data_IF_120988650468
#
_entry.id   IF_120988650468
#
_cell.length_a   1.000
_cell.length_b   1.000
_cell.length_c   1.000
_cell.angle_alpha   90.00
_cell.angle_beta   90.00
_cell.angle_gamma   90.00
#
_symmetry.space_group_name_H-M   'P 1'
#
loop_
_entity.id
_entity.type
_entity.pdbx_description
1 polymer ?
#
# COMPACT_ATOMS: atom_id res chain seq x y z
N UNK A 1 13.64 10.64 36.84
CA UNK A 1 15.41 11.64 36.83
C UNK A 1 15.80 11.10 36.09
N UNK A 2 16.44 12.59 35.67
CA UNK A 2 17.20 12.53 34.00
C UNK A 2 18.67 11.23 34.73
N UNK A 3 18.54 10.44 33.72
CA UNK A 3 19.89 9.48 33.77
C UNK A 3 20.57 9.40 32.98
N UNK A 4 22.10 10.11 32.73
CA UNK A 4 22.91 10.50 31.80
C UNK A 4 23.94 9.28 31.44
N UNK A 5 23.60 9.05 30.23
CA UNK A 5 24.18 7.51 29.37
C UNK A 5 25.49 7.82 29.52
N UNK A 6 26.38 7.03 29.84
CA UNK A 6 27.80 7.09 29.30
C UNK A 6 28.69 5.19 28.98
N UNK A 7 28.83 5.30 27.25
CA UNK A 7 29.04 4.67 26.78
C UNK A 7 30.51 3.40 26.95
N UNK A 8 31.40 2.71 26.08
CA UNK A 8 32.28 2.31 25.88
C UNK A 8 32.75 4.29 25.24
N UNK A 9 34.06 4.83 25.70
CA UNK A 9 34.46 6.06 25.58
C UNK A 9 34.93 6.26 24.20
N UNK A 10 35.12 5.25 23.41
CA UNK A 10 35.52 5.34 21.90
C UNK A 10 34.60 5.92 21.18
N UNK A 11 33.34 4.95 21.25
CA UNK A 11 31.92 4.91 19.86
C UNK A 11 31.32 6.40 20.33
N UNK A 12 30.98 6.85 21.60
CA UNK A 12 30.42 7.47 21.88
C UNK A 12 30.42 8.87 21.49
N UNK A 13 31.21 9.51 21.61
CA UNK A 13 31.47 10.42 20.98
C UNK A 13 31.45 10.80 19.15
N UNK A 14 31.80 9.82 18.58
CA UNK A 14 31.48 9.63 17.03
C UNK A 14 30.52 9.57 16.79
N UNK A 15 29.64 8.37 17.49
CA UNK A 15 27.87 8.22 17.62
C UNK A 15 27.54 9.30 17.56
N UNK A 16 27.61 10.22 18.74
CA UNK A 16 26.60 11.51 18.60
C UNK A 16 27.30 12.54 17.72
N UNK A 17 28.64 12.72 17.45
CA UNK A 17 28.71 13.62 16.19
C UNK A 17 28.23 13.01 14.90
N UNK A 18 28.11 12.22 14.80
CA UNK A 18 27.70 11.53 13.98
C UNK A 18 25.91 12.26 13.70
N UNK A 19 25.46 11.60 14.91
CA UNK A 19 23.89 11.87 15.31
C UNK A 19 23.62 13.12 14.81
N UNK A 20 24.66 14.03 15.92
CA UNK A 20 24.43 15.76 15.40
C UNK A 20 24.50 16.34 14.63
N UNK A 21 25.81 15.65 13.58
CA UNK A 21 25.61 16.17 12.14
C UNK A 21 24.49 15.84 11.62
N UNK A 22 24.18 14.46 11.61
CA UNK A 22 22.88 14.03 10.54
C UNK A 22 21.59 15.48 10.92
N UNK A 23 21.58 15.47 12.42
CA UNK A 23 20.33 16.13 12.65
C UNK A 23 20.74 17.70 12.49
N UNK A 24 21.55 18.21 12.35
CA UNK A 24 22.01 19.64 12.06
C UNK A 24 21.49 19.40 10.35
N UNK A 25 22.26 18.77 9.42
CA UNK A 25 22.11 18.50 8.50
C UNK A 25 20.58 18.49 7.83
N UNK A 26 19.86 17.51 8.71
CA UNK A 26 18.30 17.65 8.45
C UNK A 26 17.52 18.56 8.66
N UNK A 27 18.03 19.52 9.96
CA UNK A 27 17.27 21.06 10.20
C UNK A 27 17.32 22.09 9.38
N UNK A 28 19.12 22.19 8.92
CA UNK A 28 19.07 22.96 7.82
C UNK A 28 18.76 22.90 6.80
N UNK A 29 18.41 21.45 6.16
CA UNK A 29 17.55 21.30 4.71
C UNK A 29 15.89 21.23 5.07
N UNK A 30 15.49 21.80 6.43
CA UNK A 30 13.92 21.42 6.74
C UNK A 30 13.67 23.36 6.72
N UNK A 31 14.45 24.68 7.21
CA UNK A 31 14.43 25.83 7.39
C UNK A 31 13.88 26.70 6.13
N UNK A 32 14.19 25.95 4.76
CA UNK A 32 13.70 26.38 3.91
C UNK A 32 12.41 26.51 3.47
N UNK A 33 11.44 25.84 4.36
CA UNK A 33 9.99 25.19 3.96
C UNK A 33 9.10 25.64 5.45
N UNK A 34 9.68 25.60 6.61
CA UNK A 34 8.66 26.44 7.62
C UNK A 34 7.98 27.46 7.22
N UNK A 35 8.49 28.41 6.29
CA UNK A 35 7.14 29.63 6.55
C UNK A 35 5.69 29.73 5.24
N UNK A 36 6.05 28.40 4.55
CA UNK A 36 5.30 27.58 3.50
C UNK A 36 3.88 27.07 4.19
N UNK A 37 4.49 25.93 5.07
CA UNK A 37 3.53 25.06 5.64
C UNK A 37 2.67 26.20 6.94
N UNK A 38 3.92 26.69 7.94
CA UNK A 38 3.40 28.03 9.15
C UNK A 38 2.00 28.57 7.91
N UNK A 39 1.78 29.03 6.81
CA UNK A 39 0.85 29.75 5.97
C UNK A 39 -0.22 28.72 5.40
N UNK A 40 -0.18 27.82 4.82
CA UNK A 40 -1.38 26.40 5.04
C UNK A 40 -1.78 26.10 6.34
N UNK A 41 -1.31 26.21 7.40
CA UNK A 41 -1.93 25.23 8.43
C UNK A 41 -2.46 26.99 9.29
N UNK A 42 -2.12 27.66 9.09
CA UNK A 42 -3.07 28.57 9.41
C UNK A 42 -4.50 29.08 8.97
N UNK A 43 -4.45 29.31 7.58
CA UNK A 43 -5.01 29.23 6.47
C UNK A 43 -6.39 28.30 6.82
N UNK A 44 -6.00 26.91 7.08
CA UNK A 44 -6.44 25.60 7.65
C UNK A 44 -7.36 25.91 8.94
N UNK A 45 -6.50 26.23 9.80
CA UNK A 45 -7.32 26.98 11.11
C UNK A 45 -7.74 28.10 10.94
N UNK A 46 -8.00 29.10 10.57
CA UNK A 46 -8.83 29.91 10.01
C UNK A 46 -10.47 29.12 9.37
N UNK A 47 -10.51 28.28 8.43
CA UNK A 47 -11.09 27.98 7.93
C UNK A 47 -12.02 27.25 8.67
N UNK A 48 -11.43 26.09 9.75
CA UNK A 48 -11.85 25.57 10.49
C UNK A 48 -12.80 26.35 11.56
N UNK A 49 -12.44 27.87 12.31
CA UNK A 49 -13.15 28.50 12.87
C UNK A 49 -14.49 29.12 12.38
N UNK A 50 -13.95 29.10 11.14
CA UNK A 50 -15.34 29.87 10.38
C UNK A 50 -16.41 29.38 10.16
N UNK A 51 -16.40 27.71 10.04
CA UNK A 51 -17.36 26.64 10.01
C UNK A 51 -17.83 26.29 11.50
N UNK A 52 -17.12 26.68 12.75
CA UNK A 52 -17.85 26.64 13.77
C UNK A 52 -17.80 27.76 14.20
N UNK A 53 -19.36 28.12 13.84
CA UNK A 53 -19.87 29.68 14.54
C UNK A 53 -20.06 28.85 15.63
N UNK A 54 -19.82 30.51 16.89
CA UNK A 54 -20.17 31.11 17.88
C UNK A 54 -21.10 30.42 18.23
N UNK A 55 -21.56 29.31 18.94
CA UNK A 55 -22.50 29.09 20.00
C UNK A 55 -22.62 28.12 21.16
N UNK A 56 -21.45 28.70 22.46
CA UNK A 56 -21.74 28.30 23.38
C UNK A 56 -22.75 28.74 24.26
N UNK A 57 -23.58 27.62 24.49
CA UNK A 57 -24.81 27.58 25.92
C UNK A 57 -25.06 26.42 26.21
N UNK A 58 -24.71 26.38 27.18
CA UNK A 58 -24.98 25.12 27.74
C UNK A 58 -26.69 24.96 28.69
N UNK A 59 -27.24 24.20 28.32
CA UNK A 59 -28.72 24.01 28.98
C UNK A 59 -28.48 22.39 29.85
N UNK A 60 -28.24 22.09 30.99
CA UNK A 60 -28.55 21.06 31.82
C UNK A 60 -30.06 20.79 32.04
N UNK A 61 -30.77 20.01 32.02
CA UNK A 61 -32.25 20.09 32.67
C UNK A 61 -33.31 19.23 31.79
N UNK A 62 -33.92 18.19 32.69
CA UNK A 62 -34.97 16.90 32.15
C UNK A 62 -36.09 17.45 31.84
N UNK A 63 -37.47 16.64 31.15
CA UNK A 63 -38.25 17.03 31.12
C UNK A 63 -38.89 15.93 30.10
N UNK A 64 -39.61 14.95 30.50
CA UNK A 64 -40.66 13.87 29.91
C UNK A 64 -41.42 14.49 28.73
N UNK A 65 -41.78 13.36 27.78
CA UNK A 65 -42.98 12.85 27.27
C UNK A 65 -44.42 14.59 26.16
N UNK A 66 -44.04 13.77 25.30
CA UNK A 66 -45.07 13.69 24.23
C UNK A 66 -45.49 13.45 23.00
N UNK A 67 -45.90 12.37 22.50
CA UNK A 67 -46.70 12.19 21.19
C UNK A 67 -46.96 13.43 20.05
N UNK A 68 -46.82 13.35 18.54
CA UNK A 68 -47.74 12.93 17.98
C UNK A 68 -47.68 13.15 16.57
N UNK A 69 -48.10 12.11 15.46
CA UNK A 69 -48.24 12.52 14.46
C UNK A 69 -47.67 11.36 13.11
N UNK A 70 -48.15 9.96 12.86
CA UNK A 70 -48.29 9.21 12.31
C UNK A 70 -48.24 10.07 10.81
N UNK A 71 -47.44 9.22 9.68
CA UNK A 71 -47.77 8.55 8.53
C UNK A 71 -47.07 7.78 8.05
N UNK A 72 -46.60 6.91 7.90
CA UNK A 72 -45.62 5.92 7.04
C UNK A 72 -46.01 5.78 5.44
N UNK A 73 -45.20 5.74 4.45
CA UNK A 73 -45.54 5.42 3.36
C UNK A 73 -44.45 3.88 3.11
N UNK A 74 -45.42 3.19 2.52
CA UNK A 74 -45.75 1.48 2.42
C UNK A 74 -44.53 1.25 0.99
N UNK A 75 -43.59 -0.01 1.36
CA UNK A 75 -42.83 0.02 0.01
C UNK A 75 -44.36 -1.50 -0.83
N UNK A 76 -43.52 -1.18 -1.96
CA UNK A 76 -44.85 -1.81 -3.05
C UNK A 76 -43.57 -3.57 -3.11
N UNK A 77 -44.63 -4.55 -2.79
CA UNK A 77 -44.39 -6.28 -2.86
C UNK A 77 -44.59 -6.29 -4.97
N UNK A 78 -43.67 -7.65 -4.85
CA UNK A 78 -43.37 -7.73 -6.43
C UNK A 78 -44.84 -8.44 -7.20
N UNK A 79 -44.38 -7.86 -7.79
CA UNK A 79 -45.69 -8.43 -9.65
C UNK A 79 -44.83 -8.59 -10.44
N UNK A 80 -45.07 -9.82 -11.00
CA UNK A 80 -44.89 -10.70 -12.41
C UNK A 80 -44.40 -9.73 -13.40
N UNK A 81 -43.37 -10.11 -14.31
CA UNK A 81 -42.83 -9.76 -15.73
C UNK A 81 -43.26 -10.25 -16.26
N UNK A 82 -44.34 -9.78 -17.30
CA UNK A 82 -44.35 -10.22 -18.92
C UNK A 82 -43.43 -10.93 -19.46
N UNK A 83 -43.22 -11.95 -19.95
CA UNK A 83 -42.68 -12.26 -21.24
C UNK A 83 -42.13 -11.99 -22.75
N UNK A 84 -41.60 -10.93 -22.79
CA UNK A 84 -41.52 -10.45 -24.02
C UNK A 84 -40.41 -10.91 -25.10
N UNK A 85 -41.13 -11.01 -26.01
CA UNK A 85 -41.39 -12.69 -27.09
C UNK A 85 -39.38 -11.34 -28.49
N UNK A 86 -38.83 -12.46 -28.21
CA UNK A 86 -38.37 -11.86 -29.46
C UNK A 86 -38.17 -11.71 -30.94
N UNK A 87 -38.14 -10.70 -31.57
CA UNK A 87 -38.28 -10.92 -32.63
C UNK A 87 -36.75 -11.21 -33.61
N UNK A 88 -36.95 -12.06 -34.18
CA UNK A 88 -36.53 -13.17 -35.36
C UNK A 88 -35.64 -11.86 -36.08
N UNK A 89 -34.65 -12.05 -36.60
CA UNK A 89 -33.76 -11.64 -37.80
C UNK A 89 -33.93 -11.90 -39.31
N UNK A 90 -34.56 -10.71 -39.59
CA UNK A 90 -34.53 -11.19 -41.51
C UNK A 90 -33.08 -10.77 -41.99
N UNK A 91 -32.75 -11.70 -42.92
CA UNK A 91 -31.65 -11.72 -44.31
C UNK A 91 -31.69 -10.73 -45.01
N UNK A 92 -31.02 -10.06 -45.44
CA UNK A 92 -31.35 -8.75 -46.39
C UNK A 92 -29.22 -9.02 -47.03
N UNK A 93 -29.25 -9.49 -48.41
CA UNK A 93 -28.22 -9.48 -49.43
C UNK A 93 -27.08 -8.75 -49.39
N UNK A 94 -26.03 -9.34 -49.98
CA UNK A 94 -24.99 -8.59 -50.33
C UNK A 94 -24.98 -8.03 -52.13
N UNK A 95 -24.14 -6.88 -51.58
CA UNK A 95 -23.26 -6.33 -53.08
C UNK A 95 -21.87 -5.05 -52.46
N UNK A 96 -21.18 -5.45 -52.89
CA UNK A 96 -19.92 -5.18 -53.89
C UNK A 96 -19.15 -3.96 -53.49
N UNK A 97 -18.08 -3.43 -54.01
CA UNK A 97 -16.99 -4.48 -54.57
C UNK A 97 -15.71 -4.04 -54.41
N UNK A 98 -14.73 -4.45 -54.08
CA UNK A 98 -13.35 -4.89 -54.30
C UNK A 98 -12.26 -3.41 -53.95
N UNK A 99 -10.55 -2.92 -53.90
CA UNK A 99 -10.48 -3.92 -53.08
C UNK A 99 -9.06 -3.28 -52.39
N UNK A 100 -8.23 -3.68 -51.19
CA UNK A 100 -7.06 -2.95 -50.44
C UNK A 100 -6.18 -4.38 -49.92
N UNK A 101 -4.87 -3.92 -50.81
CA UNK A 101 -3.67 -4.83 -50.36
C UNK A 101 -3.30 -5.74 -48.85
N UNK A 102 -2.77 -7.09 -49.29
CA UNK A 102 -2.43 -8.22 -48.56
C UNK A 102 -1.05 -7.77 -48.13
N UNK A 103 -1.15 -7.93 -46.76
CA UNK A 103 0.22 -8.21 -46.04
C UNK A 103 0.29 -9.42 -45.52
N UNK A 104 1.29 -10.43 -45.63
CA UNK A 104 0.90 -11.64 -45.31
C UNK A 104 0.98 -11.88 -43.71
N UNK A 105 0.46 -12.53 -43.63
CA UNK A 105 -0.09 -13.78 -42.74
C UNK A 105 1.26 -14.55 -41.76
N UNK A 106 1.80 -14.72 -40.25
CA UNK A 106 2.60 -15.80 -39.55
C UNK A 106 2.51 -16.87 -39.84
N UNK A 107 3.18 -17.79 -40.37
CA UNK A 107 3.30 -19.21 -40.46
C UNK A 107 2.49 -20.03 -39.14
N UNK A 108 1.46 -20.79 -40.26
CA UNK A 108 0.91 -21.83 -39.47
C UNK A 108 1.98 -23.16 -39.19
N UNK A 109 1.99 -23.14 -37.66
CA UNK A 109 2.85 -24.31 -37.07
C UNK A 109 1.97 -25.10 -36.85
N UNK A 110 1.72 -26.55 -37.44
CA UNK A 110 0.57 -27.71 -37.36
C UNK A 110 1.34 -28.14 -35.95
N UNK A 111 0.36 -28.95 -34.85
CA UNK A 111 0.70 -29.44 -33.67
C UNK A 111 0.38 -30.65 -34.19
N UNK A 112 2.22 -31.56 -33.69
CA UNK A 112 2.60 -32.86 -33.76
C UNK A 112 2.33 -33.35 -32.42
N UNK A 113 1.46 -34.72 -32.19
CA UNK A 113 1.88 -35.66 -31.23
C UNK A 113 0.44 -35.63 -30.38
N UNK A 114 -0.68 -36.26 -30.31
CA UNK A 114 -1.34 -36.62 -29.50
C UNK A 114 -1.35 -37.77 -28.52
N UNK A 115 -1.44 -36.92 -27.36
CA UNK A 115 -1.68 -37.78 -26.23
C UNK A 115 -2.79 -38.10 -25.79
N UNK A 116 -2.86 -39.62 -25.53
CA UNK A 116 -4.44 -40.04 -24.90
C UNK A 116 -4.76 -39.87 -23.64
N UNK A 117 -6.21 -40.10 -23.61
CA UNK A 117 -6.66 -39.53 -22.42
C UNK A 117 -6.72 -40.63 -21.05
N UNK A 118 -6.25 -40.33 -20.36
CA UNK A 118 -5.83 -40.49 -18.96
C UNK A 118 -6.95 -41.27 -18.50
N UNK A 119 -7.33 -42.20 -18.45
CA UNK A 119 -8.50 -42.30 -17.24
C UNK A 119 -8.67 -42.48 -16.19
N UNK A 120 -9.56 -41.89 -15.33
CA UNK A 120 -9.75 -41.39 -14.05
C UNK A 120 -9.75 -42.53 -13.38
N UNK A 121 -8.70 -42.73 -12.27
CA UNK A 121 -8.81 -43.40 -10.75
C UNK A 121 -9.49 -42.84 -10.28
N UNK A 122 -10.37 -43.16 -9.32
CA UNK A 122 -11.63 -42.70 -8.56
C UNK A 122 -10.32 -42.63 -7.20
N UNK A 123 -9.94 -41.69 -6.22
CA UNK A 123 -9.28 -41.84 -4.90
C UNK A 123 -10.37 -42.14 -3.89
N UNK A 124 -10.03 -43.57 -3.12
CA UNK A 124 -11.01 -43.43 -2.05
C UNK A 124 -10.93 -42.44 -1.00
N UNK A 125 -11.80 -42.67 -0.22
CA UNK A 125 -12.01 -41.38 0.74
C UNK A 125 -11.35 -41.15 1.57
N UNK A 126 -10.25 -40.68 2.20
CA UNK A 126 -9.21 -40.48 3.30
C UNK A 126 -10.49 -40.07 4.90
N UNK A 127 -10.94 -41.10 5.48
CA UNK A 127 -11.56 -41.16 7.03
C UNK A 127 -11.00 -39.83 8.01
N UNK A 128 -10.88 -38.85 8.16
CA UNK A 128 -10.75 -38.09 9.38
C UNK A 128 -11.53 -38.45 10.90
N UNK A 129 -10.65 -38.68 11.50
CA UNK A 129 -11.13 -39.32 13.07
C UNK A 129 -11.08 -37.69 13.81
N UNK A 130 -12.65 -37.87 14.12
CA UNK A 130 -13.50 -37.50 14.81
C UNK A 130 -12.61 -36.81 16.68
N UNK A 131 -12.27 -35.78 17.15
CA UNK A 131 -11.47 -35.39 18.12
C UNK A 131 -12.60 -34.50 18.91
N UNK A 132 -13.40 -35.05 19.42
CA UNK A 132 -14.49 -34.70 20.68
C UNK A 132 -13.50 -33.55 21.86
N UNK A 133 -13.62 -32.48 22.06
CA UNK A 133 -13.50 -31.42 22.72
C UNK A 133 -14.57 -31.71 24.00
N UNK A 134 -13.94 -31.81 25.31
CA UNK A 134 -14.49 -31.91 26.91
C UNK A 134 -14.61 -30.41 27.10
N UNK A 135 -15.77 -29.84 27.90
CA UNK A 135 -15.91 -29.05 28.05
C UNK A 135 -15.61 -28.78 29.75
N UNK A 136 -15.96 -27.77 30.41
CA UNK A 136 -14.82 -27.76 32.06
C UNK A 136 -16.41 -28.48 33.24
N UNK A 137 -15.48 -28.80 33.87
CA UNK A 137 -15.85 -28.98 35.60
C UNK A 137 -17.48 -29.14 35.99
N UNK A 138 -17.54 -30.36 37.08
CA UNK A 138 -17.08 -29.32 38.59
C UNK A 138 -16.54 -30.61 39.73
N UNK A 139 -15.59 -30.29 40.69
CA UNK A 139 -15.27 -30.93 41.90
C UNK A 139 -15.78 -31.66 42.88
N UNK A 140 -15.85 -33.07 43.37
CA UNK A 140 -16.20 -33.32 44.53
C UNK A 140 -15.83 -34.44 44.75
N UNK A 141 -14.96 -34.45 46.37
CA UNK A 141 -14.57 -35.98 47.32
C UNK A 141 -14.56 -36.80 46.59
N UNK A 142 -13.39 -37.94 47.17
CA UNK A 142 -13.41 -38.51 49.30
C UNK A 142 -12.03 -39.43 48.76
N UNK A 143 -10.97 -38.72 50.16
CA UNK A 143 -10.39 -39.67 50.26
C UNK A 143 -10.86 -40.52 51.54
N UNK A 144 -10.50 -42.07 51.54
CA UNK A 144 -10.51 -42.52 52.41
C UNK A 144 -9.37 -43.01 53.70
N UNK A 145 -9.59 -42.94 55.06
CA UNK A 145 -8.70 -43.14 56.38
C UNK A 145 -9.00 -44.37 56.54
N UNK A 146 -8.40 -44.72 57.69
CA UNK A 146 -8.68 -44.89 58.75
C UNK A 146 -7.65 -44.60 59.88
N UNK A 147 -8.82 -44.12 61.11
CA UNK A 147 -8.86 -44.40 62.22
C UNK A 147 -7.25 -44.43 63.39
N UNK A 148 -7.26 -43.24 64.29
CA UNK A 148 -7.45 -44.12 65.59
C UNK A 148 -7.00 -43.03 66.59
N UNK A 149 -7.59 -42.20 66.98
CA UNK A 149 -8.31 -41.33 68.38
C UNK A 149 -6.83 -40.86 70.10
N UNK A 150 -7.76 -40.38 70.78
CA UNK A 150 -7.28 -39.12 71.07
C UNK A 150 -6.09 -38.29 72.03
N UNK A 151 -5.76 -37.52 72.02
CA UNK A 151 -5.07 -36.42 73.27
C UNK A 151 -5.16 -34.91 73.34
N UNK A 152 -6.26 -34.66 74.47
CA UNK A 152 -6.73 -33.13 74.74
C UNK A 152 -5.77 -31.79 74.78
N UNK A 153 -6.56 -30.54 74.99
CA UNK A 153 -6.28 -29.75 74.14
C UNK A 153 -4.88 -28.50 74.62
N UNK A 154 -4.50 -27.88 74.07
CA UNK A 154 -3.79 -26.88 74.95
C UNK A 154 -3.70 -25.62 73.71
N UNK A 155 -4.32 -24.59 74.02
CA UNK A 155 -4.89 -23.91 73.32
C UNK A 155 -3.81 -22.62 73.47
N UNK A 156 -2.88 -22.19 72.32
CA UNK A 156 -2.05 -20.82 72.16
C UNK A 156 -2.10 -20.79 71.17
N UNK A 157 -2.63 -19.10 71.01
CA UNK A 157 -2.65 -17.75 69.81
C UNK A 157 -2.41 -17.76 68.52
N UNK A 158 -3.32 -17.47 67.97
CA UNK A 158 -3.37 -16.42 66.73
C UNK A 158 -2.39 -15.52 66.73
N UNK A 159 -1.23 -15.80 65.90
CA UNK A 159 -0.10 -14.89 65.52
C UNK A 159 -0.27 -14.25 63.84
N UNK A 160 -0.50 -12.84 63.98
CA UNK A 160 -0.78 -12.72 62.56
C UNK A 160 0.82 -12.42 62.08
N UNK A 161 0.81 -12.72 60.89
CA UNK A 161 2.16 -12.56 60.83
C UNK A 161 1.60 -11.56 60.13
N UNK A 162 3.06 -10.10 60.03
CA UNK A 162 3.36 -9.10 58.91
C UNK A 162 3.92 -9.69 57.84
N UNK A 163 3.22 -9.22 56.43
CA UNK A 163 3.79 -9.99 55.02
C UNK A 163 5.56 -8.94 55.25
N UNK A 164 6.24 -10.38 54.54
CA UNK A 164 7.63 -10.10 54.40
C UNK A 164 7.93 -9.48 53.03
N UNK A 165 8.53 -8.12 53.10
CA UNK A 165 8.63 -6.96 51.96
C UNK A 165 9.50 -8.24 51.05
N UNK A 166 9.07 -8.50 49.98
CA UNK A 166 9.78 -8.95 48.81
C UNK A 166 11.18 -8.08 48.29
N UNK A 167 11.92 -9.00 48.11
CA UNK A 167 13.40 -7.88 47.47
C UNK A 167 13.21 -7.16 46.43
N UNK A 168 13.10 -5.65 46.27
CA UNK A 168 12.69 -5.00 45.13
C UNK A 168 14.03 -5.50 43.85
N UNK A 169 13.85 -6.57 42.92
CA UNK A 169 14.74 -6.35 41.54
C UNK A 169 15.01 -4.64 41.42
N UNK A 170 15.69 -4.68 41.57
CA UNK A 170 16.42 -3.13 41.00
C UNK A 170 16.04 -4.18 39.59
N UNK A 171 15.55 -3.78 38.46
CA UNK A 171 15.38 -3.86 37.13
C UNK A 171 16.53 -2.70 36.88
N UNK A 172 17.59 -2.88 36.40
CA UNK A 172 18.59 -2.63 35.71
C UNK A 172 18.13 -2.29 34.20
N UNK A 173 17.32 -0.86 34.19
CA UNK A 173 16.83 -0.10 32.78
C UNK A 173 17.99 -0.19 32.17
N UNK A 174 17.96 -1.07 31.19
CA UNK A 174 19.22 -1.42 29.91
C UNK A 174 18.42 -0.42 28.46
N UNK A 175 18.59 0.59 28.71
CA UNK A 175 18.14 1.73 27.57
C UNK A 175 18.96 1.13 26.40
N UNK A 176 19.88 0.39 26.19
CA UNK A 176 20.50 -0.49 24.76
C UNK A 176 20.86 -1.73 24.85
N UNK A 177 20.19 -2.87 24.29
CA UNK A 177 20.15 -4.19 23.65
C UNK A 177 21.65 -3.98 22.78
N UNK A 178 22.84 -4.72 23.49
CA UNK A 178 23.54 -5.01 22.60
C UNK A 178 23.71 -6.19 21.78
N UNK A 179 22.43 -6.96 22.11
CA UNK A 179 22.38 -7.85 20.99
C UNK A 179 21.64 -7.31 19.66
N UNK A 180 21.16 -6.13 19.35
CA UNK A 180 20.46 -5.71 18.77
C UNK A 180 21.57 -4.69 18.29
N UNK A 181 22.78 -4.17 18.29
CA UNK A 181 23.57 -3.61 18.01
C UNK A 181 23.90 -3.39 16.44
N UNK A 182 24.02 -4.16 15.60
CA UNK A 182 23.93 -4.59 14.17
C UNK A 182 22.53 -4.11 13.65
N UNK A 183 21.39 -3.92 14.32
CA UNK A 183 20.14 -3.45 13.68
C UNK A 183 20.52 -1.65 13.76
N UNK A 184 20.58 -1.44 15.18
CA UNK A 184 21.29 0.34 14.84
C UNK A 184 22.36 0.61 13.92
N UNK A 185 23.65 -0.26 13.65
CA UNK A 185 24.39 0.22 12.42
C UNK A 185 23.91 0.08 11.28
N UNK A 186 22.66 -0.78 10.58
CA UNK A 186 22.09 -0.75 9.48
C UNK A 186 21.13 0.62 9.35
N UNK A 187 20.66 0.86 10.76
CA UNK A 187 19.76 2.11 10.39
C UNK A 187 20.74 3.13 10.67
N UNK A 188 21.95 3.90 10.85
CA UNK A 188 22.81 4.56 10.94
C UNK A 188 23.25 4.73 9.72
N UNK A 189 23.76 3.62 8.60
CA UNK A 189 24.26 3.57 7.41
C UNK A 189 22.94 3.71 6.61
N UNK A 190 21.91 3.76 6.94
CA UNK A 190 20.52 4.16 5.76
C UNK A 190 20.00 5.04 6.02
N UNK A 191 20.55 5.94 7.48
CA UNK A 191 20.29 7.39 7.67
C UNK A 191 21.47 8.06 6.82
N UNK A 192 22.69 7.60 7.26
CA UNK A 192 24.29 8.10 6.09
C UNK A 192 23.91 8.31 4.83
N UNK A 193 23.62 7.60 4.29
CA UNK A 193 23.02 7.33 2.73
C UNK A 193 21.69 8.22 2.38
N UNK A 194 21.08 7.80 2.52
CA UNK A 194 19.73 9.08 2.52
C UNK A 194 20.07 10.39 2.53
N UNK A 195 20.65 10.92 3.77
CA UNK A 195 20.92 12.45 3.87
C UNK A 195 22.40 12.47 3.19
N UNK A 196 23.33 12.15 3.22
CA UNK A 196 23.69 12.08 2.12
C UNK A 196 23.63 12.40 0.44
N UNK A 197 22.66 11.63 0.06
CA UNK A 197 22.52 12.05 -1.40
C UNK A 197 21.27 13.05 -1.28
N UNK A 198 20.18 13.03 -0.48
CA UNK A 198 19.23 14.11 -0.39
C UNK A 198 19.95 15.62 -0.28
N UNK A 199 20.92 15.85 0.77
CA UNK A 199 22.13 17.23 0.67
C UNK A 199 22.53 17.33 -0.81
N UNK A 200 23.49 16.28 -1.44
CA UNK A 200 23.56 16.30 -2.95
C UNK A 200 23.16 16.85 -3.67
N UNK A 201 21.88 16.08 -3.73
CA UNK A 201 20.42 16.32 -4.72
C UNK A 201 20.28 17.83 -4.37
N UNK A 202 19.65 18.40 -2.86
CA UNK A 202 19.51 19.53 -2.80
C UNK A 202 20.53 20.72 -3.30
N UNK A 203 22.04 20.48 -3.18
CA UNK A 203 22.84 21.09 -4.01
C UNK A 203 23.06 21.40 -5.46
N UNK A 204 22.05 21.02 -5.77
CA UNK A 204 21.53 21.41 -7.62
C UNK A 204 22.54 19.77 -8.22
N UNK A 205 23.08 19.33 -7.45
CA UNK A 205 23.84 17.55 -8.45
C UNK A 205 22.60 17.32 -9.17
N UNK A 206 22.62 17.10 -10.32
CA UNK A 206 22.13 16.15 -11.16
C UNK A 206 22.50 14.98 -10.49
N UNK A 207 21.34 14.05 -9.67
CA UNK A 207 21.07 12.63 -9.47
C UNK A 207 20.80 11.85 -10.56
N UNK A 208 21.18 11.09 -11.42
CA UNK A 208 20.67 10.07 -11.91
C UNK A 208 20.26 9.06 -11.61
N UNK A 209 18.45 8.59 -11.68
CA UNK A 209 17.98 7.87 -11.60
C UNK A 209 17.20 7.19 -12.95
N UNK A 210 17.42 6.09 -12.52
CA UNK A 210 16.46 4.60 -13.64
C UNK A 210 15.08 5.37 -13.92
N UNK A 211 15.37 5.66 -15.43
CA UNK A 211 13.90 6.20 -16.19
C UNK A 211 12.76 4.69 -15.90
N UNK A 212 11.84 5.00 -15.60
CA UNK A 212 10.45 3.83 -15.23
C UNK A 212 9.91 4.03 -16.68
N UNK A 213 9.93 3.09 -17.43
CA UNK A 213 8.94 2.93 -18.67
C UNK A 213 7.81 3.52 -18.62
N UNK A 214 6.63 3.21 -17.76
CA UNK A 214 5.35 3.31 -17.51
C UNK A 214 5.16 5.02 -17.24
N UNK A 215 5.77 5.30 -16.49
CA UNK A 215 5.98 6.93 -16.21
C UNK A 215 6.07 8.07 -17.42
N UNK A 216 7.19 7.40 -18.36
CA UNK A 216 7.14 8.61 -19.28
C UNK A 216 6.21 8.36 -20.45
N UNK A 217 5.14 7.13 -20.04
CA UNK A 217 4.12 6.38 -21.17
C UNK A 217 3.00 7.25 -20.53
N UNK A 218 3.02 7.79 -19.49
CA UNK A 218 1.85 8.42 -18.70
C UNK A 218 1.47 9.83 -19.20
N UNK A 219 2.16 10.91 -19.57
CA UNK A 219 1.88 11.79 -20.75
C UNK A 219 1.82 11.41 -21.92
N UNK A 220 2.51 10.56 -22.47
CA UNK A 220 1.61 10.41 -24.20
C UNK A 220 0.88 9.87 -24.33
N UNK A 221 0.05 8.41 -22.96
CA UNK A 221 -0.85 8.31 -22.96
C UNK A 221 -2.59 9.82 -22.89
N UNK A 222 -2.03 10.34 -22.18
CA UNK A 222 -3.04 11.42 -22.12
C UNK A 222 -3.21 12.43 -23.37
N UNK A 223 -1.67 12.45 -23.93
CA UNK A 223 -1.87 13.21 -25.29
C UNK A 223 -2.07 12.53 -26.26
N UNK A 224 -2.23 11.04 -26.60
CA UNK A 224 -3.15 10.05 -27.01
C UNK A 224 -4.68 10.20 -27.12
N UNK A 225 -4.91 10.15 -25.82
CA UNK A 225 -6.34 10.39 -25.61
C UNK A 225 -7.06 12.06 -25.90
N UNK A 226 -6.10 13.09 -25.77
CA UNK A 226 -6.55 14.03 -26.55
C UNK A 226 -6.78 14.35 -28.16
N UNK A 227 -5.89 13.38 -28.85
CA UNK A 227 -5.96 13.17 -29.77
C UNK A 227 -6.85 12.70 -30.52
N UNK A 228 -7.00 11.52 -29.80
CA UNK A 228 -8.56 10.44 -30.13
C UNK A 228 -9.70 11.72 -29.98
N UNK A 229 -9.92 12.66 -29.25
CA UNK A 229 -10.91 13.39 -28.59
C UNK A 229 -11.64 12.23 -27.56
N UNK A 230 -11.01 11.22 -26.93
CA UNK A 230 -11.64 10.79 -26.07
C UNK A 230 -10.93 11.04 -24.53
N UNK A 231 -11.11 10.72 -23.63
CA UNK A 231 -10.83 10.80 -22.14
C UNK A 231 -10.15 9.66 -21.34
N UNK A 232 -9.72 10.17 -20.24
CA UNK A 232 -8.55 9.54 -19.30
C UNK A 232 -9.70 8.73 -18.58
N UNK A 233 -9.49 7.87 -17.96
CA UNK A 233 -10.27 6.62 -16.90
C UNK A 233 -8.70 6.73 -15.94
N UNK A 234 -9.16 6.94 -14.32
CA UNK A 234 -7.95 6.89 -13.39
C UNK A 234 -8.30 6.05 -11.90
N UNK A 235 -8.02 5.34 -11.67
CA UNK A 235 -8.35 4.36 -10.58
C UNK A 235 -6.89 4.16 -9.94
N UNK A 236 -7.31 4.99 -8.44
CA UNK A 236 -6.13 5.22 -7.60
C UNK A 236 -5.71 4.24 -6.62
N UNK A 237 -6.24 2.43 -7.09
CA UNK A 237 -6.91 1.40 -6.20
C UNK A 237 -7.86 1.17 -5.69
N UNK A 238 -8.13 0.40 -4.69
CA UNK A 238 -9.41 -0.12 -3.94
C UNK A 238 -9.43 0.47 -2.81
N UNK A 239 -8.08 0.48 -1.96
CA UNK A 239 -7.79 0.64 -0.80
C UNK A 239 -8.47 2.08 -0.24
N UNK A 240 -8.70 2.20 1.38
CA UNK A 240 -8.76 3.19 1.57
C UNK A 240 -7.30 4.26 1.55
N UNK A 241 -7.32 5.32 2.30
CA UNK A 241 -6.03 6.34 2.67
C UNK A 241 -5.39 6.14 3.29
N UNK A 242 -5.59 5.31 4.34
CA UNK A 242 -4.80 4.41 5.63
C UNK A 242 -3.42 3.25 4.73
N UNK A 243 -4.05 2.86 3.50
CA UNK A 243 -2.77 2.31 2.47
C UNK A 243 -2.27 3.04 1.58
N UNK A 244 -0.69 2.83 1.67
CA UNK A 244 0.63 3.27 1.30
C UNK A 244 0.42 3.46 -0.26
N UNK A 245 -0.58 2.63 -0.65
CA UNK A 245 -0.42 3.03 -2.03
C UNK A 245 -1.52 3.73 -2.75
N UNK A 246 -2.79 3.52 -2.22
CA UNK A 246 -3.89 4.38 -2.20
C UNK A 246 -3.53 5.93 -2.29
N UNK A 247 -2.26 6.47 -1.48
CA UNK A 247 -1.69 7.32 -1.57
C UNK A 247 -0.53 8.18 -2.42
N UNK A 248 0.00 6.81 -2.83
CA UNK A 248 1.43 6.61 -4.03
C UNK A 248 0.23 7.47 -4.71
N UNK A 249 -0.83 6.81 -5.11
CA UNK A 249 -1.75 6.50 -6.52
C UNK A 249 -2.71 7.80 -6.69
N UNK A 250 -2.93 8.15 -5.06
CA UNK A 250 -3.67 9.65 -5.75
C UNK A 250 -2.38 11.00 -6.04
N UNK A 251 -1.77 11.05 -5.51
CA UNK A 251 -0.35 11.67 -5.56
C UNK A 251 -0.07 12.04 -7.20
N UNK A 252 0.35 10.79 -7.64
CA UNK A 252 0.32 10.55 -9.48
C UNK A 252 -0.96 11.25 -9.90
N UNK A 253 -2.11 10.35 -9.29
CA UNK A 253 -3.23 11.34 -10.24
C UNK A 253 -3.42 12.87 -10.08
N UNK A 254 -2.91 13.59 -9.24
CA UNK A 254 -2.34 15.06 -9.25
C UNK A 254 -1.24 15.21 -10.64
N UNK A 255 -0.58 14.44 -11.23
CA UNK A 255 0.16 14.66 -11.88
C UNK A 255 -0.49 14.47 -13.49
N UNK A 256 -1.12 13.58 -13.57
CA UNK A 256 -2.06 13.68 -14.92
C UNK A 256 -3.60 13.86 -14.56
N UNK A 257 -4.02 14.58 -13.08
CA UNK A 257 -4.86 15.85 -13.62
C UNK A 257 -4.22 16.97 -14.34
N UNK A 258 -2.97 17.38 -13.54
CA UNK A 258 -2.66 18.74 -14.34
C UNK A 258 -1.94 18.57 -16.27
N UNK A 259 -1.87 17.44 -16.56
CA UNK A 259 -1.56 17.39 -18.01
C UNK A 259 -2.99 16.99 -18.57
N UNK A 260 -4.10 16.66 -18.14
CA UNK A 260 -5.37 16.45 -19.00
C UNK A 260 -6.31 18.20 -18.57
N UNK A 261 -5.72 18.86 -17.80
CA UNK A 261 -5.91 20.18 -17.73
C UNK A 261 -5.62 20.76 -18.92
N UNK A 262 -4.19 20.61 -18.89
CA UNK A 262 -2.99 21.42 -19.90
C UNK A 262 -3.83 20.61 -21.45
N UNK A 263 -4.43 19.80 -21.93
CA UNK A 263 -4.39 19.22 -22.64
C UNK A 263 -6.04 19.41 -22.96
N UNK A 264 -7.26 20.03 -22.05
CA UNK A 264 -8.74 19.93 -22.06
C UNK A 264 -9.34 18.62 -22.51
N UNK A 265 -8.78 17.50 -21.38
CA UNK A 265 -8.79 16.54 -22.11
C UNK A 265 -9.78 15.88 -20.43
N UNK A 266 -11.41 15.14 -20.39
CA UNK A 266 -12.14 14.61 -19.78
C UNK A 266 -11.05 13.53 -18.68
N UNK A 267 -10.93 13.61 -17.62
CA UNK A 267 -10.92 13.13 -16.75
C UNK A 267 -11.70 12.15 -16.02
N UNK A 268 -12.08 10.97 -15.48
CA UNK A 268 -13.06 10.23 -15.28
C UNK A 268 -12.23 9.72 -14.28
N UNK A 269 -12.57 9.80 -12.87
CA UNK A 269 -11.79 9.12 -11.74
C UNK A 269 -13.00 8.90 -10.88
N UNK A 270 -13.73 7.35 -11.38
CA UNK A 270 -14.57 6.64 -9.90
C UNK A 270 -14.03 6.25 -9.14
N UNK A 271 -14.38 6.25 -8.29
CA UNK A 271 -13.80 5.68 -6.56
C UNK A 271 -14.77 4.71 -5.62
N UNK A 272 -13.65 3.54 -4.92
CA UNK A 272 -14.33 2.81 -4.13
C UNK A 272 -14.92 3.20 -3.13
N UNK A 273 -13.90 4.20 -2.59
CA UNK A 273 -14.16 4.85 -1.05
C UNK A 273 -14.32 6.46 -0.98
N UNK A 274 -14.98 6.99 0.02
CA UNK A 274 -15.62 8.11 0.05
C UNK A 274 -14.80 9.01 0.60
N UNK A 275 -13.49 8.77 1.54
CA UNK A 275 -12.73 9.40 1.91
C UNK A 275 -11.87 9.72 0.92
N UNK A 276 -11.59 8.99 -0.32
CA UNK A 276 -10.84 8.61 -1.22
C UNK A 276 -10.94 9.69 -2.05
N UNK A 277 -12.50 9.95 -2.41
CA UNK A 277 -13.02 10.37 -3.48
C UNK A 277 -12.88 12.07 -3.02
N UNK A 278 -13.03 12.34 -1.64
CA UNK A 278 -13.00 13.99 -0.90
C UNK A 278 -11.38 14.39 -1.31
N UNK A 279 -10.14 13.21 -1.30
CA UNK A 279 -8.79 13.64 -1.24
C UNK A 279 -8.49 13.74 -2.80
N UNK A 280 -9.34 12.97 -3.60
CA UNK A 280 -9.04 13.14 -4.64
C UNK A 280 -9.43 14.44 -5.66
N UNK A 281 -10.67 14.97 -5.32
CA UNK A 281 -11.51 16.03 -5.51
C UNK A 281 -10.71 16.96 -5.28
N UNK A 282 -10.24 17.06 -4.48
CA UNK A 282 -9.13 17.85 -3.88
C UNK A 282 -7.72 18.24 -4.33
N UNK A 283 -7.30 17.21 -4.65
CA UNK A 283 -5.97 17.03 -5.41
C UNK A 283 -6.00 17.50 -7.00
N UNK A 284 -7.45 16.88 -8.01
CA UNK A 284 -7.28 17.03 -9.04
C UNK A 284 -7.63 18.60 -9.03
N UNK A 285 -8.75 19.61 -8.02
CA UNK A 285 -9.01 20.52 -8.39
C UNK A 285 -7.60 21.68 -7.82
N UNK A 286 -7.02 21.58 -7.16
CA UNK A 286 -5.89 22.26 -7.32
C UNK A 286 -4.73 22.05 -8.26
N UNK A 287 -4.86 20.90 -8.57
CA UNK A 287 -3.94 20.22 -10.16
C UNK A 287 -4.80 21.46 -11.12
N UNK A 288 -6.17 21.67 -11.59
CA UNK A 288 -6.20 22.71 -12.52
C UNK A 288 -6.36 24.14 -11.95
N UNK A 289 -6.64 24.13 -11.17
CA UNK A 289 -5.99 25.82 -10.26
C UNK A 289 -4.76 25.95 -10.84
N UNK A 290 -3.63 25.09 -10.47
CA UNK A 290 -2.00 25.47 -10.63
C UNK A 290 -1.89 25.59 -12.29
N UNK A 291 -2.61 24.81 -13.09
CA UNK A 291 -3.14 25.02 -14.58
C UNK A 291 -3.44 26.45 -15.57
N UNK A 292 -4.24 27.07 -14.12
CA UNK A 292 -4.83 28.27 -14.63
C UNK A 292 -6.70 27.86 -15.50
N UNK A 293 -6.76 26.57 -15.25
CA UNK A 293 -7.86 25.93 -15.95
C UNK A 293 -9.10 25.34 -14.92
N UNK A 294 -9.35 26.39 -14.13
CA UNK A 294 -10.43 25.94 -12.80
C UNK A 294 -11.88 26.05 -12.91
N UNK A 295 -12.15 26.71 -14.21
CA UNK A 295 -13.03 26.21 -15.48
C UNK A 295 -13.59 25.10 -16.11
N UNK A 296 -12.81 24.24 -16.32
CA UNK A 296 -12.27 22.93 -16.77
C UNK A 296 -12.68 21.69 -15.74
N UNK A 297 -12.52 22.67 -14.42
CA UNK A 297 -12.61 21.37 -13.34
C UNK A 297 -14.14 20.81 -13.31
N UNK A 298 -14.71 19.29 -13.24
CA UNK A 298 -15.33 18.43 -13.11
C UNK A 298 -15.55 17.47 -11.82
N UNK A 299 -16.32 18.27 -10.63
CA UNK A 299 -16.44 17.60 -9.53
C UNK A 299 -16.82 15.90 -9.65
N UNK A 300 -18.09 15.98 -10.88
CA UNK A 300 -18.84 15.00 -11.36
C UNK A 300 -18.42 13.91 -11.61
N UNK A 301 -17.10 14.20 -12.52
CA UNK A 301 -16.37 12.84 -12.89
C UNK A 301 -15.53 12.28 -11.82
N UNK A 302 -15.56 13.01 -10.81
CA UNK A 302 -14.39 12.41 -9.85
C UNK A 302 -16.06 11.83 -8.53
N UNK A 303 -16.57 10.48 -8.25
CA UNK A 303 -17.45 9.72 -8.01
C UNK A 303 -17.31 8.74 -7.25
N UNK A 304 -18.20 8.82 -6.20
CA UNK A 304 -18.12 7.24 -5.24
C UNK A 304 -18.97 6.77 -5.92
N UNK A 305 -18.94 5.44 -6.20
CA UNK A 305 -19.64 4.47 -6.74
C UNK A 305 -20.38 3.58 -5.83
N UNK A 306 -19.49 2.69 -5.08
CA UNK A 306 -19.98 1.69 -4.20
C UNK A 306 -18.46 1.24 -3.40
N UNK A 307 -18.43 0.36 -2.24
CA UNK A 307 -17.48 0.21 -1.47
C UNK A 307 -17.78 -1.33 -1.77
N UNK A 308 -18.76 -2.27 -2.64
CA UNK A 308 -18.16 -3.68 -2.87
C UNK A 308 -17.78 -4.01 -4.13
N UNK A 309 -16.52 -4.56 -4.00
CA UNK A 309 -15.33 -4.53 -5.00
C UNK A 309 -16.15 -4.76 -6.10
N UNK A 310 -16.81 -6.25 -6.22
CA UNK A 310 -17.10 -6.36 -7.71
C UNK A 310 -18.38 -5.68 -8.58
N UNK A 311 -19.17 -5.21 -7.70
CA UNK A 311 -19.84 -3.54 -8.03
C UNK A 311 -19.23 -2.64 -8.52
N UNK A 312 -18.11 -1.95 -7.74
CA UNK A 312 -17.48 -0.99 -8.31
C UNK A 312 -16.93 -1.31 -9.60
N UNK A 313 -16.37 -2.66 -9.81
CA UNK A 313 -15.86 -2.64 -10.93
C UNK A 313 -17.05 -3.10 -12.23
N UNK A 314 -18.12 -3.69 -12.13
CA UNK A 314 -18.85 -3.53 -12.68
C UNK A 314 -19.52 -2.58 -13.59
N UNK A 315 -19.53 -1.08 -11.78
CA UNK A 315 -20.26 0.48 -12.15
C UNK A 315 -18.64 1.02 -12.95
N UNK A 316 -17.39 0.72 -12.82
CA UNK A 316 -16.10 1.07 -13.73
C UNK A 316 -16.56 0.49 -15.06
N UNK A 317 -16.39 -0.66 -15.70
CA UNK A 317 -16.56 -1.43 -16.65
C UNK A 317 -17.70 -0.89 -17.41
N UNK A 318 -19.21 -0.70 -16.53
CA UNK A 318 -20.07 0.45 -17.52
C UNK A 318 -19.76 1.92 -17.48
N UNK A 319 -18.78 2.52 -16.68
CA UNK A 319 -18.05 3.88 -17.67
C UNK A 319 -17.02 3.38 -19.06
N UNK A 320 -16.42 2.72 -18.59
CA UNK A 320 -15.35 2.06 -19.77
C UNK A 320 -15.95 2.04 -20.72
N UNK A 321 -17.46 1.03 -20.89
CA UNK A 321 -17.93 1.24 -22.01
C UNK A 321 -18.93 2.14 -22.54
N UNK A 322 -19.31 3.02 -22.10
CA UNK A 322 -20.65 4.38 -22.27
C UNK A 322 -18.99 5.22 -22.97
N UNK A 323 -18.11 5.91 -21.97
CA UNK A 323 -17.51 6.67 -22.21
C UNK A 323 -16.18 6.36 -23.12
N UNK A 324 -15.82 5.32 -23.59
CA UNK A 324 -14.41 4.55 -24.10
C UNK A 324 -13.43 5.43 -23.86
N UNK A 325 -12.87 5.53 -22.77
CA UNK A 325 -11.41 6.31 -22.46
C UNK A 325 -10.36 5.74 -23.23
N UNK A 326 -9.51 6.66 -23.96
CA UNK A 326 -8.64 6.28 -24.76
C UNK A 326 -7.26 5.93 -23.96
N UNK A 327 -6.95 6.10 -22.47
CA UNK A 327 -6.30 5.85 -21.53
C UNK A 327 -6.95 5.24 -20.48
N UNK A 328 -6.50 4.05 -19.61
CA UNK A 328 -7.19 3.64 -18.61
C UNK A 328 -5.51 3.64 -17.21
N UNK A 329 -5.47 4.33 -16.14
CA UNK A 329 -4.56 4.00 -15.25
C UNK A 329 -4.91 3.70 -14.12
N UNK A 330 -4.03 2.43 -13.81
CA UNK A 330 -4.72 1.41 -12.51
C UNK A 330 -3.55 1.78 -11.57
N UNK A 331 -3.54 2.66 -10.75
CA UNK A 331 -2.32 3.20 -9.96
C UNK A 331 -2.95 3.02 -8.47
N UNK A 332 -2.12 1.92 -7.49
CA UNK A 332 -2.48 1.70 -6.22
C UNK A 332 -2.71 -0.34 -5.93
N UNK A 333 -3.54 -0.14 -4.05
CA UNK A 333 -3.94 -1.58 -4.04
C UNK A 333 -4.72 -1.94 -4.81
N UNK A 334 -4.56 -3.62 -5.59
CA UNK A 334 -5.51 -3.93 -5.79
C UNK A 334 -5.49 -5.26 -5.80
N UNK A 335 -6.51 -5.96 -6.29
CA UNK A 335 -6.79 -7.50 -5.83
C UNK A 335 -7.18 -8.61 -7.24
N UNK A 336 -8.63 -9.16 -6.77
CA UNK A 336 -9.09 -10.15 -8.00
C UNK A 336 -9.73 -8.88 -9.70
N UNK A 337 -9.78 -7.88 -9.54
CA UNK A 337 -10.66 -6.95 -9.74
C UNK A 337 -9.28 -6.33 -11.13
N UNK A 338 -8.04 -7.00 -10.84
CA UNK A 338 -7.03 -6.28 -11.75
C UNK A 338 -6.95 -6.64 -13.36
N UNK A 339 -7.42 -7.91 -13.41
CA UNK A 339 -7.52 -8.36 -14.88
C UNK A 339 -9.25 -8.04 -15.57
N UNK A 340 -10.04 -7.77 -14.63
CA UNK A 340 -11.20 -7.49 -15.16
C UNK A 340 -11.48 -5.83 -15.73
N UNK A 341 -10.72 -5.18 -15.04
CA UNK A 341 -10.45 -3.92 -15.14
C UNK A 341 -9.27 -3.51 -16.37
N UNK A 342 -8.76 -4.52 -16.86
CA UNK A 342 -7.63 -4.29 -17.47
C UNK A 342 -8.35 -5.02 -18.99
N UNK A 343 -8.74 -5.97 -18.97
CA UNK A 343 -9.64 -6.96 -20.03
C UNK A 343 -10.88 -5.89 -20.96
N UNK A 344 -11.42 -4.80 -19.64
CA UNK A 344 -12.38 -3.96 -20.07
C UNK A 344 -11.77 -3.02 -20.27
N UNK A 345 -10.47 -2.24 -19.96
CA UNK A 345 -9.96 -1.38 -20.88
C UNK A 345 -9.28 -1.66 -22.29
N UNK A 346 -8.76 -3.03 -22.21
CA UNK A 346 -8.69 -3.59 -24.02
C UNK A 346 -9.38 -3.81 -24.60
N UNK A 347 -10.56 -4.08 -23.79
CA UNK A 347 -12.19 -4.05 -25.06
C UNK A 347 -12.51 -3.03 -25.17
N UNK A 348 -12.28 -1.64 -24.95
CA UNK A 348 -12.61 -0.38 -25.67
C UNK A 348 -11.05 0.21 -26.04
N UNK A 349 -10.02 -0.55 -26.56
CA UNK A 349 -9.10 -0.25 -26.98
C UNK A 349 -8.43 0.91 -26.48
N UNK A 350 -8.39 1.24 -24.70
CA UNK A 350 -7.88 2.28 -24.46
C UNK A 350 -5.95 1.79 -24.13
N UNK A 351 -5.34 2.72 -24.08
CA UNK A 351 -3.69 2.27 -23.88
C UNK A 351 -3.84 2.53 -22.04
N UNK A 352 -3.15 1.06 -21.26
CA UNK A 352 -3.27 0.88 -20.08
C UNK A 352 -2.08 1.22 -19.22
N UNK A 353 -1.91 1.72 -18.43
CA UNK A 353 -0.66 2.19 -17.23
C UNK A 353 -1.11 1.46 -16.00
N UNK A 354 -0.69 1.02 -15.27
CA UNK A 354 -0.38 0.02 -14.24
C UNK A 354 0.60 0.12 -13.53
N UNK A 355 0.01 0.02 -11.98
CA UNK A 355 1.06 0.27 -11.11
C UNK A 355 0.37 -0.42 -9.66
N UNK A 356 1.19 -1.23 -9.11
CA UNK A 356 1.13 -2.28 -7.86
C UNK A 356 2.05 -2.44 -7.24
N UNK A 357 1.88 -2.75 -5.88
CA UNK A 357 2.82 -2.68 -5.03
C UNK A 357 2.99 -4.33 -4.40
N UNK A 358 1.49 -4.62 -4.59
CA UNK A 358 0.69 -5.88 -4.47
C UNK A 358 1.37 -7.40 -5.03
N UNK A 359 2.06 -8.16 -4.31
CA UNK A 359 3.23 -8.96 -5.00
C UNK A 359 2.07 -10.09 -6.14
N UNK A 360 1.07 -10.39 -5.17
CA UNK A 360 -0.30 -11.46 -6.12
C UNK A 360 -0.82 -10.80 -7.83
N UNK A 361 -0.39 -9.52 -7.53
CA UNK A 361 -1.66 -9.11 -9.08
C UNK A 361 -0.58 -8.36 -9.98
N UNK A 362 0.81 -8.06 -9.41
CA UNK A 362 2.26 -7.77 -10.48
C UNK A 362 2.12 -8.52 -11.28
N UNK A 363 1.54 -9.83 -11.74
CA UNK A 363 1.49 -10.58 -13.15
C UNK A 363 0.54 -10.30 -14.00
N UNK A 364 -0.68 -10.08 -13.64
CA UNK A 364 -2.03 -9.56 -14.42
C UNK A 364 -1.72 -8.26 -15.27
N UNK A 365 -1.63 -7.62 -14.19
CA UNK A 365 -1.02 -6.24 -14.97
C UNK A 365 0.16 -6.14 -16.02
N UNK A 366 1.38 -6.62 -15.64
CA UNK A 366 2.08 -7.09 -16.45
C UNK A 366 1.87 -8.13 -17.87
N UNK A 367 0.97 -8.89 -17.68
CA UNK A 367 0.53 -9.58 -18.67
C UNK A 367 -1.08 -8.68 -19.88
N UNK A 368 -1.93 -7.88 -19.13
CA UNK A 368 -2.89 -7.54 -19.71
C UNK A 368 -2.54 -6.04 -19.68
N UNK A 369 -1.79 -5.25 -19.38
CA UNK A 369 -1.56 -3.57 -19.69
C UNK A 369 0.04 -3.17 -20.56
N UNK A 370 -0.28 -2.16 -21.17
CA UNK A 370 0.63 -1.99 -21.92
C UNK A 370 1.85 -1.63 -21.39
N UNK A 371 2.27 -0.96 -19.95
CA UNK A 371 3.29 -0.65 -19.32
C UNK A 371 2.71 -0.63 -17.97
N UNK A 372 3.46 -1.20 -16.89
CA UNK A 372 3.15 -1.71 -15.44
C UNK A 372 4.53 -1.50 -14.51
N UNK A 373 4.13 -0.46 -13.72
CA UNK A 373 5.04 0.23 -12.53
C UNK A 373 5.26 -1.00 -11.61
N UNK A 374 6.43 -1.85 -11.00
CA UNK A 374 6.49 -2.90 -10.48
C UNK A 374 7.20 -2.69 -9.10
N UNK A 375 6.63 -2.83 -7.52
CA UNK A 375 6.65 -2.50 -6.33
C UNK A 375 6.93 -1.06 -6.10
N UNK A 376 8.26 -1.10 -6.31
CA UNK A 376 9.30 0.32 -5.24
C UNK A 376 8.60 1.55 -6.40
N UNK A 377 8.36 1.13 -8.07
CA UNK A 377 8.19 1.70 -8.82
C UNK A 377 7.50 2.59 -9.07
N UNK A 378 5.64 2.20 -8.06
CA UNK A 378 4.76 3.04 -7.86
C UNK A 378 5.20 4.35 -6.74
N UNK A 379 6.18 4.11 -5.54
CA UNK A 379 6.04 4.74 -4.77
C UNK A 379 7.50 5.96 -4.96
N UNK A 380 8.35 5.06 -5.87
CA UNK A 380 9.63 6.28 -6.74
C UNK A 380 8.66 7.29 -7.65
N UNK A 381 7.51 7.23 -7.99
CA UNK A 381 6.74 7.76 -9.32
C UNK A 381 6.42 9.73 -8.69
N UNK A 382 6.37 9.47 -7.72
CA UNK A 382 5.98 10.67 -7.40
C UNK A 382 7.22 11.81 -7.27
N UNK A 383 8.48 11.11 -6.77
CA UNK A 383 9.77 11.81 -6.85
C UNK A 383 10.39 11.81 -8.52
N UNK A 384 9.82 11.17 -9.04
CA UNK A 384 10.33 11.09 -10.89
C UNK A 384 9.41 12.59 -11.63
N UNK A 385 8.19 12.26 -11.03
CA UNK A 385 7.42 12.91 -12.00
C UNK A 385 7.65 14.62 -11.20
N UNK A 386 7.81 14.82 -9.76
CA UNK A 386 7.90 16.23 -9.43
C UNK A 386 8.87 16.85 -9.78
N UNK A 387 10.12 15.70 -9.73
CA UNK A 387 11.74 16.24 -9.91
C UNK A 387 11.91 16.59 -8.57
N UNK A 388 11.62 16.74 -7.50
CA UNK A 388 11.94 17.46 -6.35
C UNK A 388 13.43 16.75 -5.55
N UNK A 389 14.31 17.50 -5.58
CA UNK A 389 15.68 17.15 -4.86
C UNK A 389 15.66 16.22 -3.52
N UNK A 390 14.79 16.68 -2.88
CA UNK A 390 14.50 15.54 -1.61
C UNK A 390 14.12 14.55 -2.01
N UNK A 391 12.74 14.31 -2.70
CA UNK A 391 12.30 13.09 -3.04
C UNK A 391 13.50 12.13 -3.78
N UNK A 392 14.35 13.19 -5.34
CA UNK A 392 15.19 12.10 -5.85
C UNK A 392 16.39 11.57 -5.19
N UNK A 393 16.85 12.58 -3.97
CA UNK A 393 17.95 12.05 -3.15
C UNK A 393 17.77 10.87 -2.05
N UNK A 394 16.71 10.83 -1.59
CA UNK A 394 16.34 9.82 -0.86
C UNK A 394 15.65 8.46 -1.63
N UNK A 395 15.11 8.61 -3.15
CA UNK A 395 15.03 7.69 -3.93
C UNK A 395 16.63 6.43 -4.08
N UNK A 396 17.45 7.98 -4.88
CA UNK A 396 18.97 7.51 -4.98
C UNK A 396 19.73 6.72 -3.52
N UNK A 397 19.91 7.19 -2.51
CA UNK A 397 20.36 6.79 -1.26
C UNK A 397 19.52 5.78 -0.91
N UNK A 398 18.52 5.49 -1.17
CA UNK A 398 17.54 3.73 -0.48
C UNK A 398 18.43 3.00 -2.57
N UNK A 399 18.59 3.14 -2.91
CA UNK A 399 18.69 2.29 -4.06
C UNK A 399 20.22 1.90 -4.26
N UNK A 400 21.30 2.90 -3.73
CA UNK A 400 22.50 2.61 -3.02
C UNK A 400 22.62 1.65 -2.08
N UNK A 401 21.81 2.29 -0.96
CA UNK A 401 21.89 1.35 -0.13
C UNK A 401 21.36 -0.36 -0.25
N UNK A 402 20.65 -0.44 -0.95
CA UNK A 402 19.87 -1.76 -1.60
C UNK A 402 21.14 -2.54 -2.53
N UNK A 403 21.48 -1.65 -3.62
CA UNK A 403 22.94 -2.30 -3.90
C UNK A 403 24.61 -2.83 -3.01
N UNK A 404 24.73 -1.73 -1.75
CA UNK A 404 25.28 -2.55 -0.71
C UNK A 404 25.16 -3.87 -0.84
N UNK A 405 23.83 -4.09 0.34
CA UNK A 405 23.50 -4.87 0.59
C UNK A 405 23.59 -5.99 -0.57
N UNK A 406 23.11 -5.93 -1.29
CA UNK A 406 23.22 -7.48 -2.73
C UNK A 406 24.79 -7.73 -2.69
N UNK A 407 25.84 -6.53 -2.52
CA UNK A 407 27.07 -6.72 -2.53
C UNK A 407 27.36 -7.36 -1.22
N UNK A 408 27.22 -6.79 -0.36
CA UNK A 408 27.35 -7.81 0.89
C UNK A 408 26.34 -9.10 1.00
N UNK A 409 25.51 -9.31 0.43
CA UNK A 409 25.43 -10.78 0.13
C UNK A 409 25.87 -11.47 -0.44
N UNK A 410 25.64 -11.00 -1.81
CA UNK A 410 26.85 -11.59 -2.88
C UNK A 410 28.43 -12.10 -2.36
N UNK A 411 29.19 -11.31 -1.50
CA UNK A 411 30.70 -11.47 -1.28
C UNK A 411 30.30 -12.41 0.01
N UNK A 412 29.47 -12.26 1.12
CA UNK A 412 28.79 -13.19 2.12
C UNK A 412 28.88 -14.68 1.46
N UNK A 413 27.80 -14.81 0.92
CA UNK A 413 27.52 -16.07 0.11
C UNK A 413 28.87 -16.88 -0.83
N UNK A 414 29.41 -16.05 -1.32
CA UNK A 414 30.74 -16.69 -1.81
C UNK A 414 31.97 -16.83 -0.33
N UNK A 415 31.89 -16.23 0.34
CA UNK A 415 32.96 -16.77 1.58
C UNK A 415 32.18 -17.87 2.15
N UNK A 416 31.09 -18.05 2.53
CA UNK A 416 30.34 -19.37 2.86
C UNK A 416 30.67 -20.37 2.43
N UNK A 417 30.66 -20.15 0.95
CA UNK A 417 30.59 -21.10 0.03
C UNK A 417 32.15 -21.82 -0.20
N UNK A 418 33.03 -20.94 -0.32
CA UNK A 418 34.16 -21.31 -0.24
C UNK A 418 35.10 -21.87 0.51
N UNK A 419 34.48 -21.29 2.06
CA UNK A 419 34.97 -21.65 3.23
C UNK A 419 34.11 -23.12 3.86
N UNK A 420 33.47 -23.79 3.03
CA UNK A 420 32.84 -24.97 3.32
C UNK A 420 33.54 -26.01 1.97
N UNK A 421 34.68 -25.51 1.43
CA UNK A 421 35.50 -26.21 0.04
C UNK A 421 36.77 -26.81 0.64
N UNK A 422 37.12 -27.92 0.33
CA UNK A 422 38.71 -28.39 0.94
C UNK A 422 39.71 -27.91 0.69
N UNK A 423 39.37 -26.50 -0.37
CA UNK A 423 40.18 -25.99 -0.01
C UNK A 423 40.42 -24.72 0.46
N UNK A 424 39.19 -24.05 1.07
CA UNK A 424 39.25 -23.14 2.35
C UNK A 424 39.01 -23.26 3.65
N UNK A 425 38.73 -24.83 4.26
CA UNK A 425 38.77 -25.43 5.45
C UNK A 425 40.26 -25.37 5.85
N UNK A 426 39.96 -24.37 7.05
CA UNK A 426 41.54 -24.05 7.63
C UNK A 426 42.36 -22.74 7.54
N UNK A 427 41.43 -22.18 6.26
CA UNK A 427 42.39 -20.80 5.49
C UNK A 427 41.37 -19.51 6.52
N UNK A 428 42.04 -18.31 6.11
CA UNK A 428 41.57 -16.77 6.61
C UNK A 428 39.94 -16.98 6.44
N UNK A 429 39.60 -17.61 5.08
CA UNK A 429 38.32 -17.68 4.69
C UNK A 429 37.40 -18.29 5.94
N UNK A 430 37.87 -19.08 6.33
CA UNK A 430 36.86 -19.98 7.66
C UNK A 430 36.40 -18.67 8.85
N UNK A 431 37.68 -18.32 9.58
CA UNK A 431 37.36 -17.06 10.24
C UNK A 431 36.22 -16.09 10.04
N UNK A 432 37.05 -15.51 8.68
CA UNK A 432 36.16 -14.42 7.82
C UNK A 432 34.40 -14.68 7.99
N UNK A 433 34.12 -16.29 7.45
CA UNK A 433 33.02 -16.21 7.34
C UNK A 433 32.12 -16.47 8.51
N UNK A 434 32.85 -17.10 9.25
CA UNK A 434 32.33 -17.14 11.25
C UNK A 434 31.96 -15.72 11.57
N UNK A 435 32.64 -14.54 11.46
CA UNK A 435 32.37 -13.26 11.65
C UNK A 435 31.45 -13.35 11.03
N UNK A 436 30.96 -13.01 9.33
CA UNK A 436 30.38 -12.58 8.98
C UNK A 436 28.90 -13.29 8.96
N UNK A 437 29.03 -14.29 9.50
CA UNK A 437 27.72 -15.12 10.59
C UNK A 437 27.26 -14.74 11.53
N UNK A 438 28.60 -14.12 12.57
CA UNK A 438 27.99 -13.59 13.95
C UNK A 438 27.09 -12.13 13.18
N UNK A 439 27.67 -11.77 12.46
CA UNK A 439 27.26 -10.42 12.42
C UNK A 439 26.01 -9.70 12.01
N UNK A 440 25.50 -11.05 11.25
CA UNK A 440 24.38 -11.13 10.79
C UNK A 440 23.43 -11.73 11.86
N UNK A 441 23.63 -12.27 12.45
CA UNK A 441 22.82 -12.68 13.67
C UNK A 441 23.01 -11.76 14.73
#
# INVERSE_FOLDING_TARGET
MSVVWRPPRRLLPILALFLCLVSTMVLVAQQDEVPAAAALQSEMTEITADVIGDDGEAVTGAGESQSSGETAVPAPDAQTIPELSVPQAAAAETAGEEPAAQIPAPAVVEPAATVEPATSVVADPVVVPDVDAPAAEPVAATSEAPAAEPDKPAAVAVAVAEPAKEPAVTEELNYFDMERANVLVVILTLMAFVSYYTFHAQRGKELFIRRISGLSALEDAVGRATEMGRGVLYIPGIMDMDDIQTIAGVTIMGHVAKKTAEYDTPLFAPMTRSFVMSVAQEIVKQSYLEKGRPDAYRPDRINYLTDDQFGYVAGVGGIMMREKPAACFYLGTFYAESLILAETGNAVGAIQIAGTAEPSQIPFFVAACDYTLIGEELFAASAYLSKNPKEVGSLKGQDMIKLLIIAVMVIGTLLVTIAKTEYGAGTVFASLAENFMRLLK
#
